data_IF_351266056668
#
_entry.id   IF_351266056668
#
_cell.length_a   1.000
_cell.length_b   1.000
_cell.length_c   1.000
_cell.angle_alpha   90.00
_cell.angle_beta   90.00
_cell.angle_gamma   90.00
#
_symmetry.space_group_name_H-M   'P 1'
#
loop_
_entity.id
_entity.type
_entity.pdbx_description
1 polymer ?
#
# COMPACT_ATOMS: atom_id res chain seq x y z
N UNK A 1 -42.23 5.86 4.11
CA UNK A 1 -41.21 5.90 5.45
C UNK A 1 -40.02 5.64 4.72
N UNK A 2 -38.97 6.51 5.17
CA UNK A 2 -37.52 7.07 5.29
C UNK A 2 -37.37 6.05 6.16
N UNK A 3 -36.17 5.03 5.78
CA UNK A 3 -35.52 4.47 6.58
C UNK A 3 -34.34 5.49 7.82
N UNK A 4 -35.25 5.45 8.70
CA UNK A 4 -34.04 6.13 10.22
C UNK A 4 -32.50 5.68 9.94
N UNK A 5 -31.50 6.26 9.14
CA UNK A 5 -30.61 5.83 9.18
C UNK A 5 -30.05 6.23 10.76
N UNK A 6 -30.36 5.37 11.27
CA UNK A 6 -29.44 5.20 13.16
C UNK A 6 -27.59 5.65 12.81
N UNK A 7 -27.36 6.61 12.77
CA UNK A 7 -25.92 7.03 13.17
C UNK A 7 -25.21 5.56 13.50
N UNK A 8 -24.08 5.05 12.73
CA UNK A 8 -23.69 3.72 13.28
C UNK A 8 -22.71 4.15 14.97
N UNK A 9 -23.35 3.56 16.21
CA UNK A 9 -22.11 3.98 17.46
C UNK A 9 -20.85 3.24 16.87
N UNK A 10 -20.14 3.72 17.07
CA UNK A 10 -18.76 2.79 17.43
C UNK A 10 -17.82 2.54 18.68
N UNK A 11 -18.04 1.38 19.16
CA UNK A 11 -17.49 0.92 20.69
C UNK A 11 -15.99 0.18 19.88
N UNK A 12 -15.37 1.07 20.63
CA UNK A 12 -13.88 0.44 20.79
C UNK A 12 -13.96 -0.97 21.26
N UNK A 13 -13.11 -1.72 20.62
CA UNK A 13 -12.31 -3.11 21.07
C UNK A 13 -11.43 -2.93 22.26
N UNK A 14 -12.12 -3.48 23.05
CA UNK A 14 -11.22 -3.52 25.12
C UNK A 14 -9.64 -3.47 24.45
N UNK A 15 -9.58 -4.88 24.14
CA UNK A 15 -8.61 -5.48 23.64
C UNK A 15 -7.38 -4.73 23.18
N UNK A 16 -8.07 -3.86 21.98
CA UNK A 16 -6.80 -3.18 21.09
C UNK A 16 -6.76 -1.77 21.52
N UNK A 17 -7.10 -1.35 22.45
CA UNK A 17 -7.02 0.41 23.18
C UNK A 17 -5.48 0.38 23.53
N UNK A 18 -4.65 1.28 23.09
CA UNK A 18 -3.73 1.59 24.12
C UNK A 18 -3.20 1.70 25.01
N UNK A 19 -2.47 1.74 25.83
CA UNK A 19 -2.00 2.06 26.98
C UNK A 19 -0.99 3.38 27.48
N UNK A 20 0.02 3.06 26.64
CA UNK A 20 0.66 4.31 26.43
C UNK A 20 1.57 4.55 24.56
N UNK A 21 2.04 5.04 24.50
CA UNK A 21 2.56 5.47 23.09
C UNK A 21 3.68 4.13 21.87
N UNK A 22 4.46 3.31 23.62
CA UNK A 22 4.54 2.21 23.53
C UNK A 22 4.14 1.05 23.10
N UNK A 23 2.71 0.71 23.25
CA UNK A 23 1.81 -0.41 22.94
C UNK A 23 2.01 -0.31 21.90
N UNK A 24 1.76 -1.74 21.47
CA UNK A 24 1.72 -2.48 20.04
C UNK A 24 0.29 -1.94 19.37
N UNK A 25 -0.64 -1.75 20.11
CA UNK A 25 -2.05 -0.66 19.24
C UNK A 25 -1.54 0.95 19.29
N UNK A 26 -0.50 1.42 19.52
CA UNK A 26 -0.28 2.58 19.59
C UNK A 26 -0.22 3.32 18.04
N UNK A 27 -0.09 2.70 17.42
CA UNK A 27 0.48 3.27 16.10
C UNK A 27 0.20 1.80 14.70
N UNK A 28 -1.42 1.76 14.32
CA UNK A 28 -2.06 0.76 13.43
C UNK A 28 -1.88 1.81 11.74
N UNK A 29 -1.53 1.49 11.31
CA UNK A 29 -1.53 1.96 9.63
C UNK A 29 -1.87 1.74 8.10
N UNK A 30 -2.32 0.03 8.52
CA UNK A 30 -3.14 -0.42 7.35
C UNK A 30 -3.58 -1.64 8.12
N UNK A 31 -5.15 -1.87 7.98
CA UNK A 31 -6.39 -2.84 8.08
C UNK A 31 -7.05 -3.29 6.84
N UNK A 32 -6.87 -5.14 6.77
CA UNK A 32 -7.36 -5.59 5.54
C UNK A 32 -7.77 -6.52 6.22
N UNK A 33 -9.23 -6.64 5.18
CA UNK A 33 -10.18 -7.77 5.61
C UNK A 33 -10.87 -8.84 4.78
N UNK A 34 -10.44 -10.30 4.73
CA UNK A 34 -10.43 -11.16 3.23
C UNK A 34 -12.34 -11.06 3.26
N UNK A 35 -12.60 -12.12 2.05
CA UNK A 35 -13.75 -12.26 2.26
C UNK A 35 -13.80 -13.37 3.41
N UNK A 36 -13.11 -14.37 3.58
CA UNK A 36 -13.49 -15.34 4.52
C UNK A 36 -13.47 -14.85 6.28
N UNK A 37 -13.61 -13.47 6.51
CA UNK A 37 -13.45 -12.80 7.44
C UNK A 37 -12.16 -12.87 8.50
N UNK A 38 -11.41 -13.26 8.18
CA UNK A 38 -10.03 -13.26 8.56
C UNK A 38 -9.38 -11.42 7.95
N UNK A 39 -9.08 -10.76 9.49
CA UNK A 39 -8.43 -9.47 9.80
C UNK A 39 -7.01 -9.40 9.67
N UNK A 40 -5.87 -8.90 9.07
CA UNK A 40 -4.69 -8.33 8.87
C UNK A 40 -4.81 -6.99 9.54
N UNK A 41 -3.74 -6.14 10.64
CA UNK A 41 -3.49 -5.37 10.64
C UNK A 41 -1.95 -5.08 10.92
N UNK A 42 -1.50 -3.64 10.05
CA UNK A 42 0.13 -3.74 9.77
C UNK A 42 -0.04 -2.24 11.34
N UNK A 43 0.83 -2.36 12.00
CA UNK A 43 1.20 -1.88 13.31
C UNK A 43 3.49 -1.15 13.33
N UNK A 44 3.41 -0.63 14.00
CA UNK A 44 5.03 0.00 14.47
C UNK A 44 5.48 -1.18 15.14
N UNK A 45 4.93 -2.60 15.63
CA UNK A 45 5.51 -3.92 15.97
C UNK A 45 5.67 -5.18 15.31
N UNK A 46 4.58 -4.82 13.99
CA UNK A 46 4.92 -5.76 12.96
C UNK A 46 3.44 -6.09 12.60
N UNK A 47 2.90 -7.12 12.29
CA UNK A 47 1.80 -7.71 11.35
C UNK A 47 0.89 -8.13 12.55
N UNK A 48 -0.25 -7.88 12.87
CA UNK A 48 -1.20 -8.75 13.90
C UNK A 48 -2.47 -9.47 12.75
N UNK A 49 -3.14 -10.40 13.55
CA UNK A 49 -4.05 -11.08 12.86
C UNK A 49 -5.52 -11.25 13.76
N UNK A 50 -6.52 -10.91 12.98
CA UNK A 50 -7.98 -11.72 14.11
C UNK A 50 -8.43 -12.77 12.81
N UNK A 51 -8.81 -13.72 13.29
CA UNK A 51 -9.99 -14.79 12.88
C UNK A 51 -11.91 -15.28 13.17
N UNK A 52 -11.78 -13.61 14.13
CA UNK A 52 -12.92 -13.60 14.45
C UNK A 52 -13.34 -12.35 14.56
N UNK A 53 -13.78 -11.84 13.32
CA UNK A 53 -13.76 -10.54 12.83
C UNK A 53 -13.47 -9.06 13.79
N UNK A 54 -12.13 -9.64 14.11
CA UNK A 54 -11.60 -8.07 14.97
C UNK A 54 -11.32 -8.30 16.32
N UNK A 55 -12.64 -9.33 17.45
CA UNK A 55 -12.48 -9.43 18.54
C UNK A 55 -11.57 -9.24 19.03
N UNK A 56 -10.43 -10.68 18.48
CA UNK A 56 -9.53 -10.85 19.38
C UNK A 56 -8.30 -11.10 18.36
N UNK A 57 -6.98 -10.35 18.58
CA UNK A 57 -5.97 -10.37 17.72
C UNK A 57 -4.38 -10.88 18.08
N UNK A 58 -3.74 -11.27 17.56
CA UNK A 58 -2.50 -11.72 17.63
C UNK A 58 -1.65 -11.76 16.88
N UNK A 59 -0.07 -11.02 17.17
CA UNK A 59 1.08 -10.71 16.50
C UNK A 59 1.43 -11.90 15.64
N UNK A 60 1.18 -12.05 14.24
CA UNK A 60 2.04 -12.81 13.34
C UNK A 60 2.97 -12.99 12.89
N UNK A 61 3.62 -12.01 12.79
CA UNK A 61 5.23 -11.38 12.32
C UNK A 61 5.77 -10.27 12.90
N UNK A 62 7.06 -10.00 13.19
CA UNK A 62 7.70 -10.86 13.12
C UNK A 62 7.32 -12.51 14.73
N UNK A 63 7.62 -13.72 14.65
CA UNK A 63 7.37 -14.05 15.60
C UNK A 63 7.92 -14.12 16.84
N UNK A 64 7.68 -13.90 18.10
CA UNK A 64 8.75 -13.94 19.14
C UNK A 64 8.59 -12.36 19.67
N UNK A 65 9.83 -11.91 20.11
CA UNK A 65 10.32 -10.16 20.92
C UNK A 65 10.99 -9.52 19.81
N UNK A 66 10.93 -9.85 18.89
CA UNK A 66 11.24 -8.83 18.02
C UNK A 66 10.14 -7.65 17.55
N UNK A 67 10.96 -6.34 16.72
CA UNK A 67 9.86 -5.71 15.95
C UNK A 67 10.81 -5.22 14.55
N UNK A 68 8.92 -5.11 13.66
CA UNK A 68 9.33 -4.39 12.37
C UNK A 68 8.02 -3.73 12.26
N UNK A 69 8.25 -2.32 11.72
CA UNK A 69 7.24 -1.38 11.42
C UNK A 69 6.62 -2.01 10.10
N UNK A 70 5.31 -2.42 9.77
CA UNK A 70 4.37 -2.35 8.99
C UNK A 70 3.51 -1.18 8.33
N UNK A 71 3.20 -0.86 7.43
CA UNK A 71 3.03 0.41 7.01
C UNK A 71 1.77 -0.44 5.75
N UNK A 72 1.66 -1.16 5.04
CA UNK A 72 0.60 -1.74 4.66
C UNK A 72 0.44 -2.85 4.72
N UNK A 73 -0.83 -3.22 4.20
CA UNK A 73 -1.63 -5.01 4.20
C UNK A 73 -2.64 -4.88 3.59
N UNK A 74 -2.79 -6.21 2.36
CA UNK A 74 -3.58 -6.32 1.24
C UNK A 74 -3.72 -8.00 1.44
N UNK A 75 -5.12 -8.46 1.39
CA UNK A 75 -5.81 -9.56 0.59
C UNK A 75 -5.97 -9.31 -0.94
N UNK A 76 -5.58 -10.53 -1.49
CA UNK A 76 -6.04 -10.63 -2.79
C UNK A 76 -7.65 -10.71 -3.32
N UNK A 77 -8.44 -10.02 -3.44
CA UNK A 77 -9.62 -10.09 -3.76
C UNK A 77 -9.92 -11.38 -4.34
N UNK A 78 -9.30 -12.06 -5.19
CA UNK A 78 -9.76 -13.56 -5.95
C UNK A 78 -9.09 -14.60 -4.97
N UNK A 79 -8.29 -14.52 -3.54
CA UNK A 79 -8.04 -15.49 -2.80
C UNK A 79 -7.51 -15.00 -1.50
N UNK A 80 -8.53 -15.15 -0.59
CA UNK A 80 -9.29 -14.75 0.33
C UNK A 80 -7.86 -15.00 1.82
N UNK A 81 -7.14 -15.93 1.63
CA UNK A 81 -5.84 -16.47 1.87
C UNK A 81 -4.74 -16.24 1.73
N UNK A 82 -4.67 -15.51 0.78
CA UNK A 82 -3.04 -15.28 0.26
C UNK A 82 -3.46 -13.37 0.38
N UNK A 83 -2.32 -13.17 1.14
CA UNK A 83 -1.93 -11.61 1.62
C UNK A 83 -0.37 -11.32 1.47
N UNK A 84 -0.36 -9.97 1.15
CA UNK A 84 0.95 -9.33 0.88
C UNK A 84 1.07 -8.06 1.56
N UNK A 85 2.22 -7.93 2.54
CA UNK A 85 2.31 -6.67 3.49
C UNK A 85 3.70 -6.31 3.02
N UNK A 86 3.97 -4.82 3.24
CA UNK A 86 5.54 -4.47 3.94
C UNK A 86 5.95 -4.83 5.05
N UNK A 87 7.17 -4.29 5.34
CA UNK A 87 7.99 -4.14 6.49
C UNK A 87 9.04 -3.36 6.32
N UNK A 88 9.25 -2.41 7.29
CA UNK A 88 10.44 -1.50 6.91
C UNK A 88 11.83 -2.21 6.35
N UNK A 89 12.42 -1.13 5.96
CA UNK A 89 13.41 -1.83 5.01
C UNK A 89 13.41 -1.66 3.49
N UNK A 90 11.97 -1.58 3.19
CA UNK A 90 11.25 -1.72 1.90
C UNK A 90 11.31 -3.30 1.54
N UNK A 91 10.89 -4.06 2.18
CA UNK A 91 10.86 -5.45 2.20
C UNK A 91 9.36 -5.51 2.06
N UNK A 92 9.17 -6.48 1.23
CA UNK A 92 7.35 -7.22 1.49
C UNK A 92 7.69 -9.02 1.57
N UNK A 93 6.38 -8.87 2.36
CA UNK A 93 6.47 -10.59 2.88
C UNK A 93 5.08 -10.80 1.92
N UNK A 94 4.72 -12.18 1.75
CA UNK A 94 3.40 -13.18 1.47
C UNK A 94 3.20 -13.74 2.37
N UNK A 95 2.03 -14.22 2.42
CA UNK A 95 1.20 -15.63 2.99
C UNK A 95 -0.14 -16.13 1.97
N UNK A 96 -0.01 -17.16 2.04
CA UNK A 96 -0.98 -17.86 1.55
C UNK A 96 -1.76 -18.73 2.60
N UNK A 97 -1.50 -18.69 3.73
CA UNK A 97 -2.94 -19.08 4.87
C UNK A 97 -3.84 -18.02 5.32
N UNK A 98 -3.73 -17.06 4.73
CA UNK A 98 -4.82 -16.25 5.59
C UNK A 98 -4.07 -15.61 6.67
N UNK A 99 -2.26 -15.22 6.64
CA UNK A 99 -1.77 -14.31 7.73
C UNK A 99 -0.83 -14.99 8.53
N UNK A 100 -1.18 -16.40 8.78
CA UNK A 100 -0.81 -17.37 9.89
C UNK A 100 0.95 -17.47 9.60
N UNK A 101 1.30 -17.45 8.48
CA UNK A 101 3.10 -17.83 8.44
C UNK A 101 3.27 -16.68 7.16
N UNK A 102 4.34 -16.68 7.22
CA UNK A 102 4.91 -15.12 5.57
C UNK A 102 5.88 -15.53 5.52
N UNK A 103 6.45 -15.45 4.54
CA UNK A 103 7.78 -15.03 3.52
C UNK A 103 8.19 -14.04 3.28
N UNK A 104 9.52 -14.06 3.02
CA UNK A 104 10.34 -12.68 2.16
C UNK A 104 9.97 -12.84 0.92
N UNK A 105 9.40 -12.10 0.03
CA UNK A 105 9.05 -11.67 -1.53
C UNK A 105 10.38 -11.67 -2.32
N UNK A 106 11.12 -12.23 -3.10
CA UNK A 106 12.37 -11.61 -3.69
C UNK A 106 11.99 -10.60 -4.72
N UNK A 107 13.51 -9.94 -5.35
CA UNK A 107 13.25 -9.35 -6.59
C UNK A 107 12.92 -7.74 -6.03
N UNK A 108 12.74 -7.27 -4.73
CA UNK A 108 13.02 -6.11 -4.21
C UNK A 108 14.42 -5.46 -3.94
N UNK A 109 14.82 -4.01 -4.04
CA UNK A 109 16.25 -3.73 -3.47
C UNK A 109 16.01 -4.08 -1.79
N UNK A 110 17.17 -4.55 -1.47
CA UNK A 110 17.82 -4.47 0.00
C UNK A 110 17.98 -3.20 0.07
N UNK A 111 16.98 -2.78 1.28
CA UNK A 111 17.59 -1.23 1.97
C UNK A 111 18.12 -1.34 3.06
N UNK A 112 18.84 -0.64 3.87
CA UNK A 112 19.44 -0.83 5.51
C UNK A 112 19.13 0.50 6.26
N UNK A 113 17.79 1.11 5.88
CA UNK A 113 17.70 2.50 6.39
C UNK A 113 16.11 2.62 6.84
N UNK A 114 15.68 2.49 7.93
CA UNK A 114 14.59 3.15 8.58
C UNK A 114 14.09 4.15 7.67
N UNK A 115 12.21 3.99 7.60
CA UNK A 115 11.45 5.20 6.67
C UNK A 115 10.97 4.77 5.46
N UNK A 116 11.73 3.74 5.11
CA UNK A 116 10.96 3.00 3.75
C UNK A 116 9.89 3.01 3.75
N UNK A 117 8.66 3.43 3.34
CA UNK A 117 7.03 2.43 3.14
C UNK A 117 6.94 2.14 1.88
N UNK A 118 5.98 1.24 1.64
CA UNK A 118 5.84 0.32 0.50
C UNK A 118 4.13 0.68 0.73
N UNK A 119 3.01 1.18 -0.32
CA UNK A 119 1.79 0.97 -0.71
C UNK A 119 1.63 0.14 -1.61
N UNK A 120 0.63 -0.65 -1.29
CA UNK A 120 0.50 -2.27 -2.12
C UNK A 120 -1.18 -1.64 -2.53
N UNK A 121 -0.98 -2.45 -3.57
CA UNK A 121 -2.75 -2.75 -4.53
C UNK A 121 -2.51 -3.91 -5.45
N UNK A 122 -3.63 -5.11 -5.20
CA UNK A 122 -3.81 -6.16 -6.05
C UNK A 122 -4.79 -5.68 -7.40
N UNK A 123 -4.41 -6.16 -8.19
CA UNK A 123 -5.60 -6.07 -9.16
C UNK A 123 -6.62 -6.98 -9.17
N UNK A 124 -7.92 -6.14 -8.87
CA UNK A 124 -9.13 -7.02 -8.52
C UNK A 124 -9.17 -8.11 -9.16
N UNK A 125 -9.08 -7.85 -10.59
CA UNK A 125 -9.44 -8.45 -12.03
C UNK A 125 -8.55 -9.97 -12.42
N UNK A 126 -7.34 -10.16 -11.49
CA UNK A 126 -6.00 -11.11 -11.74
C UNK A 126 -5.41 -11.12 -10.36
N UNK A 127 -5.92 -12.81 -9.95
CA UNK A 127 -5.39 -13.07 -8.91
C UNK A 127 -3.78 -13.45 -8.93
N UNK A 128 -2.78 -13.20 -8.27
CA UNK A 128 -1.81 -12.95 -7.89
C UNK A 128 -1.30 -11.61 -8.01
N UNK A 129 -1.63 -11.14 -8.93
CA UNK A 129 -1.51 -9.87 -9.53
C UNK A 129 -1.48 -8.72 -8.39
N UNK A 130 -0.12 -8.17 -8.02
CA UNK A 130 -0.08 -7.28 -6.97
C UNK A 130 0.86 -6.18 -7.30
N UNK A 131 1.05 -4.99 -7.41
CA UNK A 131 1.55 -3.86 -7.76
C UNK A 131 2.07 -2.68 -6.03
N UNK A 132 3.55 -2.44 -6.21
CA UNK A 132 3.97 -2.19 -4.50
C UNK A 132 4.91 -0.65 -5.33
N UNK A 133 4.02 0.53 -4.55
CA UNK A 133 4.45 1.55 -4.52
C UNK A 133 5.74 2.06 -3.72
N UNK A 134 6.93 2.26 -3.98
CA UNK A 134 8.29 2.38 -2.61
C UNK A 134 8.87 3.53 -2.51
N UNK A 135 8.78 3.72 -1.19
CA UNK A 135 9.39 5.17 -1.05
C UNK A 135 10.47 4.93 -0.59
N UNK A 136 11.71 5.03 -1.59
CA UNK A 136 13.45 4.72 -1.53
C UNK A 136 13.94 6.18 -1.26
N UNK A 137 13.35 6.97 -0.86
CA UNK A 137 13.69 8.66 -0.17
C UNK A 137 14.85 8.27 1.09
N UNK A 138 16.16 8.79 1.21
CA UNK A 138 16.18 9.16 0.52
C UNK A 138 17.64 9.20 -0.58
N UNK A 139 17.46 7.79 -0.51
CA UNK A 139 18.79 6.91 -0.63
C UNK A 139 18.79 6.95 -2.30
N UNK A 140 18.15 7.43 -3.18
CA UNK A 140 17.62 6.87 -4.76
C UNK A 140 16.74 7.92 -5.05
N UNK A 141 17.21 9.18 -4.88
CA UNK A 141 15.77 10.17 -5.38
C UNK A 141 16.31 10.24 -7.31
N UNK A 142 14.92 10.09 -8.10
CA UNK A 142 13.88 10.25 -7.31
C UNK A 142 13.48 9.26 -6.84
N UNK A 143 12.42 9.11 -5.60
CA UNK A 143 11.66 8.06 -5.33
C UNK A 143 9.95 7.81 -5.35
N UNK A 144 9.41 6.57 -5.53
CA UNK A 144 8.18 6.20 -6.69
C UNK A 144 8.59 5.43 -7.70
N UNK A 145 9.43 4.11 -7.56
CA UNK A 145 9.86 3.06 -8.55
C UNK A 145 8.52 2.35 -7.78
N UNK A 146 7.42 1.54 -8.92
CA UNK A 146 6.59 0.82 -8.69
C UNK A 146 7.08 -0.93 -9.21
N UNK A 147 6.88 -1.66 -8.74
CA UNK A 147 7.02 -3.24 -8.67
C UNK A 147 5.69 -4.23 -9.01
N UNK A 148 5.98 -4.92 -9.60
CA UNK A 148 4.77 -5.53 -10.13
C UNK A 148 5.06 -7.13 -9.86
N UNK A 149 4.31 -8.08 -9.43
CA UNK A 149 4.82 -9.14 -8.73
C UNK A 149 3.12 -9.83 -9.36
N UNK A 150 3.36 -11.18 -10.65
CA UNK A 150 2.32 -12.18 -10.89
C UNK A 150 1.61 -13.17 -10.32
N UNK A 151 2.75 -13.33 -9.17
CA UNK A 151 2.71 -15.07 -7.92
C UNK A 151 2.17 -15.20 -6.08
N UNK A 152 1.45 -13.28 -6.42
CA UNK A 152 1.17 -13.42 -4.97
C UNK A 152 2.16 -12.48 -3.92
N UNK A 153 2.86 -11.86 -4.87
CA UNK A 153 4.32 -10.90 -3.91
C UNK A 153 4.88 -11.72 -3.89
N UNK A 154 5.32 -13.23 -4.05
CA UNK A 154 6.65 -14.07 -4.06
C UNK A 154 7.98 -13.54 -5.56
N UNK A 155 7.66 -13.32 -5.78
CA UNK A 155 8.88 -12.33 -6.72
C UNK A 155 8.00 -11.07 -7.42
N UNK A 156 8.81 -10.05 -7.63
CA UNK A 156 8.74 -8.75 -7.67
C UNK A 156 9.52 -8.29 -9.15
N UNK A 157 8.90 -7.55 -10.07
CA UNK A 157 9.91 -7.01 -10.94
C UNK A 157 9.72 -5.54 -11.20
N UNK A 158 10.22 -4.80 -11.21
CA UNK A 158 10.22 -3.30 -11.20
C UNK A 158 9.66 -2.79 -13.00
N UNK A 159 8.90 -2.09 -12.66
CA UNK A 159 7.97 -1.63 -13.80
C UNK A 159 8.99 -1.10 -14.58
N UNK A 160 9.00 -1.51 -15.89
CA UNK A 160 10.06 -0.71 -17.12
C UNK A 160 9.71 0.94 -16.94
N UNK A 161 8.13 1.32 -16.82
CA UNK A 161 7.89 2.47 -16.75
C UNK A 161 8.34 3.81 -15.52
N UNK A 162 8.49 3.50 -14.41
CA UNK A 162 8.65 4.23 -13.33
C UNK A 162 9.92 4.61 -12.78
N UNK A 163 10.60 4.45 -13.49
CA UNK A 163 12.13 5.09 -13.26
C UNK A 163 12.21 6.83 -14.01
N UNK A 164 10.71 7.53 -13.82
CA UNK A 164 11.58 8.92 -14.68
C UNK A 164 9.94 9.34 -14.87
N UNK A 165 9.14 9.86 -13.95
CA UNK A 165 7.73 10.60 -14.16
C UNK A 165 8.06 12.12 -14.66
N UNK A 166 7.57 12.71 -15.73
CA UNK A 166 7.95 13.90 -15.89
C UNK A 166 6.90 14.55 -15.38
N UNK A 167 7.33 15.14 -14.89
CA UNK A 167 6.64 16.31 -14.70
C UNK A 167 6.02 17.75 -15.47
N UNK A 168 4.78 18.09 -15.70
CA UNK A 168 4.39 18.40 -16.69
C UNK A 168 4.57 19.76 -16.94
N UNK A 169 4.38 20.68 -15.80
CA UNK A 169 4.81 22.20 -15.84
C UNK A 169 6.04 22.69 -15.99
N UNK A 170 7.50 21.99 -15.24
CA UNK A 170 8.34 22.13 -15.26
C UNK A 170 9.26 21.06 -16.37
N UNK A 171 8.93 20.51 -16.84
CA UNK A 171 9.42 19.40 -17.97
C UNK A 171 10.22 18.47 -17.14
N UNK A 172 10.48 18.66 -15.87
CA UNK A 172 11.38 17.92 -14.77
C UNK A 172 11.09 16.39 -14.57
N UNK A 173 12.16 15.66 -14.54
CA UNK A 173 11.74 14.00 -14.17
C UNK A 173 12.16 14.11 -12.87
N UNK A 174 11.28 13.54 -12.25
CA UNK A 174 11.33 12.88 -10.75
C UNK A 174 10.73 11.58 -10.75
N UNK A 175 10.55 10.87 -9.57
CA UNK A 175 9.63 9.88 -9.09
C UNK A 175 8.41 10.28 -8.63
N UNK A 176 7.39 9.10 -8.66
CA UNK A 176 6.13 9.11 -8.38
C UNK A 176 5.81 10.09 -6.88
N UNK A 177 6.41 9.97 -5.92
CA UNK A 177 6.24 10.27 -4.80
C UNK A 177 7.55 11.79 -4.67
N UNK A 178 8.03 12.28 -5.65
CA UNK A 178 8.53 13.34 -5.63
C UNK A 178 8.29 14.65 -6.63
N UNK A 179 8.34 15.95 -5.99
CA UNK A 179 8.05 17.09 -6.68
C UNK A 179 9.03 18.15 -6.13
N UNK A 180 9.42 19.14 -7.48
CA UNK A 180 10.19 20.28 -6.73
C UNK A 180 11.79 19.93 -6.17
N UNK A 181 11.66 18.68 -6.11
CA UNK A 181 13.21 18.30 -6.03
C UNK A 181 12.94 17.86 -4.46
N UNK A 182 11.84 17.58 -3.94
CA UNK A 182 11.43 16.99 -2.35
C UNK A 182 10.95 15.67 -2.73
N UNK A 183 10.88 14.60 -2.18
CA UNK A 183 10.30 13.39 -1.80
C UNK A 183 10.19 13.29 -0.56
N UNK A 184 8.28 13.04 -0.24
CA UNK A 184 7.81 12.72 0.84
C UNK A 184 6.78 11.05 1.16
N UNK A 185 7.03 10.25 -0.15
CA UNK A 185 6.82 8.68 0.07
C UNK A 185 6.77 8.21 1.63
N UNK A 186 7.23 8.94 2.50
CA UNK A 186 7.38 8.70 3.68
C UNK A 186 5.96 9.09 4.81
N UNK A 187 5.38 10.10 4.35
CA UNK A 187 4.35 10.38 4.81
C UNK A 187 3.09 10.41 3.95
N UNK A 188 3.20 10.59 2.29
CA UNK A 188 2.27 10.66 1.46
C UNK A 188 2.37 9.38 0.43
N UNK A 189 1.64 8.26 0.29
CA UNK A 189 2.26 7.33 -0.35
C UNK A 189 1.19 6.80 -0.77
N UNK A 190 0.52 6.65 -1.37
CA UNK A 190 -0.83 4.82 -1.75
C UNK A 190 -0.78 4.89 -3.49
N UNK A 191 -1.40 3.54 -4.18
CA UNK A 191 -1.72 3.09 -5.38
C UNK A 191 -2.97 2.68 -5.34
N UNK A 192 -3.32 2.43 -6.48
CA UNK A 192 -5.09 1.82 -6.37
C UNK A 192 -4.58 1.37 -8.27
N UNK A 193 -5.15 -0.06 -8.52
CA UNK A 193 -5.46 -0.68 -9.44
C UNK A 193 -6.96 -0.87 -9.53
N UNK A 194 -7.25 0.10 -10.99
CA UNK A 194 -8.92 -0.37 -11.80
C UNK A 194 -8.99 -1.22 -12.97
N UNK A 195 -9.65 -1.98 -12.74
CA UNK A 195 -9.18 -3.19 -13.45
C UNK A 195 -10.33 -2.41 -14.88
N UNK A 196 -10.14 -3.48 -16.24
CA UNK A 196 -10.12 -2.52 -17.39
C UNK A 196 -10.81 -3.81 -18.25
N UNK A 197 -12.13 -3.98 -18.50
CA UNK A 197 -12.35 -4.98 -19.02
C UNK A 197 -11.64 -5.54 -20.29
N UNK A 198 -11.31 -6.69 -20.78
CA UNK A 198 -10.59 -7.06 -21.57
C UNK A 198 -9.17 -5.94 -22.24
N UNK A 199 -8.45 -5.19 -21.22
CA UNK A 199 -7.60 -4.63 -21.99
C UNK A 199 -6.21 -4.35 -20.22
N UNK A 200 -5.45 -3.83 -20.19
CA UNK A 200 -4.84 -3.14 -19.17
C UNK A 200 -5.10 -2.63 -18.08
N UNK A 201 -4.95 -2.80 -17.24
CA UNK A 201 -5.62 -2.23 -15.83
C UNK A 201 -5.22 -0.64 -15.45
N UNK A 202 -6.05 0.36 -15.54
CA UNK A 202 -5.14 1.82 -15.07
C UNK A 202 -4.77 1.58 -13.32
N UNK A 203 -3.85 2.32 -13.61
CA UNK A 203 -3.01 2.21 -12.45
C UNK A 203 -3.03 3.88 -12.16
N UNK A 204 -3.32 4.43 -10.97
CA UNK A 204 -2.92 5.40 -10.10
C UNK A 204 -1.95 5.41 -8.76
N UNK A 205 -0.89 6.10 -8.94
CA UNK A 205 -0.32 6.38 -7.56
C UNK A 205 -0.66 7.95 -7.41
N UNK A 206 -0.78 8.04 -5.98
CA UNK A 206 -0.63 9.69 -4.96
C UNK A 206 0.37 9.41 -4.27
N UNK A 207 0.42 11.02 -3.56
CA UNK A 207 1.21 11.75 -2.99
C UNK A 207 1.68 12.57 -3.37
N UNK A 208 2.68 13.51 -3.37
CA UNK A 208 2.74 14.89 -4.25
C UNK A 208 2.17 15.42 -5.69
N UNK A 209 2.25 14.19 -6.43
CA UNK A 209 1.72 14.40 -7.56
C UNK A 209 1.04 13.12 -8.03
N UNK A 210 -0.59 13.53 -8.65
CA UNK A 210 -1.54 11.97 -9.04
C UNK A 210 -0.72 11.65 -10.48
N UNK A 211 0.08 10.19 -10.53
CA UNK A 211 0.16 9.46 -11.61
C UNK A 211 -0.60 9.02 -12.23
N UNK A 212 -0.95 8.71 -13.66
CA UNK A 212 -2.09 7.66 -14.13
C UNK A 212 -0.83 6.92 -15.24
N UNK A 213 -1.17 5.94 -15.02
CA UNK A 213 -1.17 4.76 -16.28
C UNK A 213 -2.51 4.13 -17.18
N UNK A 214 -2.71 3.87 -18.17
CA UNK A 214 -4.06 3.48 -18.59
C UNK A 214 -3.44 2.09 -19.34
N UNK A 215 -2.39 1.69 -19.49
CA UNK A 215 -1.83 0.47 -20.10
C UNK A 215 -1.09 -0.02 -19.44
N UNK A 216 -1.38 -0.56 -17.94
CA UNK A 216 -1.04 -1.21 -17.08
C UNK A 216 0.83 -0.45 -15.99
N UNK A 217 0.97 0.05 -16.82
CA UNK A 217 1.95 0.70 -15.67
C UNK A 217 3.57 0.69 -17.61
N UNK A 218 3.00 0.86 -18.14
CA UNK A 218 3.99 0.69 -19.28
C UNK A 218 3.68 2.50 -19.90
N UNK A 219 3.62 3.10 -19.95
CA UNK A 219 3.27 4.63 -19.66
C UNK A 219 2.37 5.38 -18.52
N UNK A 220 3.23 6.55 -18.27
CA UNK A 220 2.92 7.49 -17.21
C UNK A 220 2.48 9.10 -17.83
N UNK A 221 0.96 9.57 -17.18
CA UNK A 221 1.19 11.03 -16.74
C UNK A 221 0.53 11.37 -15.80
N UNK A 222 1.07 12.43 -15.82
CA UNK A 222 0.23 13.72 -14.77
C UNK A 222 -1.23 13.95 -14.73
N UNK A 223 -1.78 13.35 -14.04
CA UNK A 223 -3.42 13.42 -13.82
C UNK A 223 -4.27 14.52 -13.01
N UNK A 224 -3.90 15.51 -12.89
CA UNK A 224 -4.14 16.35 -11.84
C UNK A 224 -4.45 17.72 -12.78
N UNK A 225 -3.61 18.21 -13.86
CA UNK A 225 -4.17 18.81 -14.99
C UNK A 225 -5.39 18.65 -15.21
N UNK A 226 -6.40 19.75 -15.72
CA UNK A 226 -7.82 19.39 -15.80
C UNK A 226 -8.62 19.78 -14.82
N UNK A 227 -8.17 19.69 -13.57
CA UNK A 227 -9.65 20.56 -12.50
C UNK A 227 -9.43 21.41 -12.13
N UNK A 228 -8.51 22.27 -11.82
CA UNK A 228 -8.03 23.55 -11.39
C UNK A 228 -6.85 24.01 -11.98
N UNK A 229 -6.38 25.12 -12.55
CA UNK A 229 -5.25 25.67 -12.83
C UNK A 229 -4.46 26.26 -12.01
N UNK A 230 -3.75 25.67 -11.23
CA UNK A 230 -2.79 26.02 -10.45
C UNK A 230 -2.06 24.82 -9.95
N UNK A 231 -0.16 24.72 -9.72
CA UNK A 231 0.42 23.65 -8.97
C UNK A 231 -0.07 23.88 -7.43
N UNK A 232 -0.74 22.97 -6.95
CA UNK A 232 -1.38 22.64 -5.91
C UNK A 232 -0.42 21.22 -5.30
N UNK A 233 0.12 21.59 -3.98
CA UNK A 233 0.70 20.46 -3.35
C UNK A 233 -0.37 19.24 -2.75
N UNK A 234 -0.85 18.69 -3.42
CA UNK A 234 -1.97 17.72 -2.39
C UNK A 234 -1.53 16.63 -1.98
N UNK A 235 -1.23 16.35 -0.92
CA UNK A 235 -0.77 15.48 -0.08
C UNK A 235 -1.82 14.05 -0.09
N UNK A 236 -1.86 13.44 -1.14
CA UNK A 236 -2.82 12.45 -1.61
C UNK A 236 -2.61 11.12 -0.71
N UNK A 237 -3.36 10.80 0.26
CA UNK A 237 -3.26 9.61 1.65
C UNK A 237 -4.03 7.77 1.04
N UNK A 238 -4.90 8.52 0.03
CA UNK A 238 -5.88 7.47 -0.41
C UNK A 238 -6.95 7.63 -1.31
N UNK A 239 -7.12 6.09 -2.05
CA UNK A 239 -8.12 6.67 -3.42
C UNK A 239 -8.79 5.70 -2.88
N UNK A 240 -10.04 5.71 -3.58
CA UNK A 240 -11.47 4.65 -3.45
C UNK A 240 -12.15 4.83 -5.00
N UNK A 241 -12.52 3.90 -5.44
CA UNK A 241 -13.46 3.84 -6.87
C UNK A 241 -14.83 2.56 -6.31
N UNK A 242 -15.44 2.66 -6.94
CA UNK A 242 -16.58 2.03 -7.00
C UNK A 242 -16.42 1.26 -8.56
N UNK A 243 -17.06 -0.32 -8.35
CA UNK A 243 -16.85 -0.86 -9.91
C UNK A 243 -18.21 -1.44 -10.76
#
# INVERSE_FOLDING_TARGET
TTPSEREPTWTPITGTAPRSDADFWSYVNSIAVSANGIALASTSSGIARSADGGQTWAQVYPVGSATVTSYDVVFDPNSPNDAVADIDQGTVVYSTDGGQTWAKGIGFPSYTSAGERVSLAFNPAVRGSVYALVDNSPRAQPSGEIFHSIDGGKTWVLLAGTGAFQDYQSGATFGALCAGGECQGGYDNTIIVIPVAGSAPTIVTGGVIIFRSKDGGATWSDAEWGVVGGGYHPDIHAFAYDA
#
